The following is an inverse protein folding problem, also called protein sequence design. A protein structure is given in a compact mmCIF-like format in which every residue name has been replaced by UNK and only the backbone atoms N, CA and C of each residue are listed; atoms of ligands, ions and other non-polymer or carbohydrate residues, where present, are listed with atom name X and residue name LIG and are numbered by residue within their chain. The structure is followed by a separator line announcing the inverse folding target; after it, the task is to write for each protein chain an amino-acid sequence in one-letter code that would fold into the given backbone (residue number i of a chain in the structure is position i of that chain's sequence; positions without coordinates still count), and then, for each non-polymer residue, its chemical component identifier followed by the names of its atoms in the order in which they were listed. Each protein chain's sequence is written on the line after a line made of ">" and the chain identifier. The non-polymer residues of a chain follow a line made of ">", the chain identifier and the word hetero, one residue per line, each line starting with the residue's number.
data_IF_505119103283
#
_entry.id   IF_505119103283
#
_cell.length_a   1.000
_cell.length_b   1.000
_cell.length_c   1.000
_cell.angle_alpha   90.00
_cell.angle_beta   90.00
_cell.angle_gamma   90.00
#
_symmetry.space_group_name_H-M   'P 1'
#
loop_
_entity.id
_entity.type
_entity.pdbx_description
1 polymer ?
#
# COMPACT_ATOMS: atom_id res chain seq x y z
N UNK A 1 -29.45 -14.15 -34.70
CA UNK A 1 -31.36 -13.23 -35.21
C UNK A 1 -31.79 -13.34 -33.15
N UNK A 2 -31.84 -12.78 -32.57
CA UNK A 2 -33.02 -12.69 -31.13
C UNK A 2 -33.09 -11.63 -30.52
N UNK A 3 -33.58 -10.48 -31.40
CA UNK A 3 -34.02 -9.38 -31.00
C UNK A 3 -35.08 -9.67 -29.91
N UNK A 4 -35.38 -8.84 -28.86
CA UNK A 4 -36.22 -8.49 -28.04
C UNK A 4 -36.95 -9.38 -27.04
N UNK A 5 -37.24 -9.00 -25.86
CA UNK A 5 -37.42 -8.81 -24.57
C UNK A 5 -37.05 -8.58 -23.48
N UNK A 6 -36.67 -7.23 -23.57
CA UNK A 6 -36.41 -6.53 -22.30
C UNK A 6 -37.64 -5.97 -21.69
N UNK A 7 -38.50 -6.31 -21.10
CA UNK A 7 -40.30 -5.56 -20.83
C UNK A 7 -39.65 -4.58 -19.66
N UNK A 8 -39.97 -3.54 -20.28
CA UNK A 8 -40.09 -2.38 -19.89
C UNK A 8 -41.30 -2.29 -18.07
N UNK A 9 -40.44 -2.99 -17.49
CA UNK A 9 -41.27 -2.58 -15.88
C UNK A 9 -41.47 -1.17 -15.91
N UNK A 10 -42.79 -0.51 -16.12
CA UNK A 10 -42.74 0.82 -15.36
C UNK A 10 -43.55 0.33 -14.28
N UNK A 11 -42.25 0.97 -13.14
CA UNK A 11 -43.30 1.15 -11.64
C UNK A 11 -44.32 2.03 -11.54
N UNK A 12 -45.06 1.73 -10.84
CA UNK A 12 -46.36 2.28 -10.24
C UNK A 12 -45.60 3.98 -10.14
N UNK A 13 -46.52 4.65 -10.00
CA UNK A 13 -46.20 6.39 -9.93
C UNK A 13 -46.23 6.17 -8.47
N UNK A 14 -46.39 5.38 -7.42
CA UNK A 14 -46.65 5.27 -6.16
C UNK A 14 -46.00 4.08 -4.83
N UNK A 15 -45.23 3.64 -6.14
CA UNK A 15 -44.82 2.77 -4.83
C UNK A 15 -43.33 3.00 -4.41
N UNK A 16 -43.75 2.76 -2.77
CA UNK A 16 -43.23 3.16 -1.26
C UNK A 16 -42.92 1.89 -0.93
N UNK A 17 -41.34 2.18 -0.45
CA UNK A 17 -40.93 1.02 0.73
C UNK A 17 -41.41 0.63 1.89
N UNK A 18 -41.49 -0.54 2.22
CA UNK A 18 -42.01 -0.45 3.83
C UNK A 18 -41.44 0.03 4.71
N UNK A 19 -41.76 1.45 5.32
CA UNK A 19 -41.28 2.07 6.42
C UNK A 19 -39.77 3.44 5.74
N UNK A 20 -39.98 3.80 4.62
CA UNK A 20 -39.11 3.96 3.98
C UNK A 20 -37.71 4.27 3.87
N UNK A 21 -37.42 2.63 3.96
CA UNK A 21 -36.00 1.99 4.05
C UNK A 21 -35.32 1.29 2.75
N UNK A 22 -34.64 2.25 2.23
CA UNK A 22 -33.59 1.78 0.96
C UNK A 22 -32.89 0.16 1.48
N UNK A 23 -33.28 -0.64 1.98
CA UNK A 23 -32.76 -2.09 2.08
C UNK A 23 -33.62 -2.76 1.23
N UNK A 24 -32.84 -4.31 0.97
CA UNK A 24 -33.57 -4.94 0.13
C UNK A 24 -34.58 -5.84 0.64
N UNK A 25 -35.79 -5.96 -0.06
CA UNK A 25 -37.00 -6.50 0.20
C UNK A 25 -36.90 -7.69 0.74
N UNK A 26 -37.01 -8.82 2.03
CA UNK A 26 -36.91 -9.98 2.15
C UNK A 26 -38.21 -10.43 1.22
N UNK A 27 -39.55 -9.64 1.36
CA UNK A 27 -40.52 -9.84 0.18
C UNK A 27 -39.93 -10.50 -1.19
N UNK A 28 -39.17 -9.86 -1.66
CA UNK A 28 -38.91 -9.85 -2.61
C UNK A 28 -38.08 -11.02 -3.10
N UNK A 29 -36.87 -11.56 -2.04
CA UNK A 29 -36.10 -12.75 -2.04
C UNK A 29 -37.13 -13.98 -2.02
N UNK A 30 -38.10 -14.31 -1.47
CA UNK A 30 -39.39 -15.27 -1.22
C UNK A 30 -39.98 -15.46 -2.75
N UNK A 31 -39.96 -14.28 -3.46
CA UNK A 31 -40.32 -14.20 -5.07
C UNK A 31 -39.65 -14.33 -6.06
N UNK A 32 -38.40 -14.61 -5.90
CA UNK A 32 -37.57 -15.28 -6.54
C UNK A 32 -36.79 -13.70 -7.63
N UNK A 33 -37.22 -12.51 -7.01
CA UNK A 33 -37.67 -11.94 -8.26
C UNK A 33 -35.97 -10.83 -8.12
N UNK A 34 -35.15 -10.98 -8.98
CA UNK A 34 -33.64 -10.33 -9.29
C UNK A 34 -33.98 -9.05 -9.78
N UNK A 35 -34.13 -7.78 -8.51
CA UNK A 35 -33.88 -6.63 -8.96
C UNK A 35 -32.65 -6.15 -9.58
N UNK A 36 -32.10 -4.88 -10.77
CA UNK A 36 -30.89 -4.34 -10.57
C UNK A 36 -31.30 -3.16 -9.70
N UNK A 37 -29.81 -3.09 -8.93
CA UNK A 37 -29.72 -2.28 -8.32
C UNK A 37 -28.52 -0.91 -8.34
N UNK A 38 -28.42 0.04 -8.66
CA UNK A 38 -27.04 0.65 -8.52
C UNK A 38 -26.93 0.91 -7.71
N UNK A 39 -25.69 0.62 -6.81
CA UNK A 39 -25.15 0.71 -5.58
C UNK A 39 -23.46 1.01 -5.59
N UNK A 40 -23.15 1.67 -4.77
CA UNK A 40 -21.83 1.77 -4.78
C UNK A 40 -20.87 0.35 -3.75
N UNK A 41 -19.83 -0.12 -4.59
CA UNK A 41 -19.28 -1.23 -4.28
C UNK A 41 -17.52 -0.66 -4.01
N UNK A 42 -17.45 -0.96 -2.51
CA UNK A 42 -15.97 -1.11 -2.48
C UNK A 42 -14.88 -1.89 -2.78
N UNK A 43 -13.99 -1.11 -4.07
CA UNK A 43 -12.80 -2.06 -4.94
C UNK A 43 -11.82 -2.01 -3.47
N UNK A 44 -11.24 -3.19 -3.53
CA UNK A 44 -9.23 -3.41 -2.98
C UNK A 44 -8.75 -2.87 -3.36
N UNK A 45 -8.26 -1.74 -3.75
CA UNK A 45 -7.03 -0.87 -4.04
C UNK A 45 -5.99 -1.81 -4.36
N UNK A 46 -5.68 -2.67 -5.57
CA UNK A 46 -4.72 -3.83 -5.67
C UNK A 46 -3.48 -3.06 -6.42
N UNK A 47 -2.39 -2.51 -5.78
CA UNK A 47 -1.47 -1.72 -6.55
C UNK A 47 -0.65 -2.69 -7.54
N UNK A 48 -1.38 -2.81 -8.73
CA UNK A 48 -0.95 -3.34 -10.10
C UNK A 48 1.29 -3.95 -10.04
N UNK A 49 1.00 -4.83 -10.43
CA UNK A 49 2.50 -5.77 -10.33
C UNK A 49 3.39 -4.48 -11.80
N UNK A 50 4.55 -4.21 -11.15
CA UNK A 50 5.54 -3.34 -12.69
C UNK A 50 5.45 -4.40 -13.62
N UNK A 51 5.33 -3.98 -14.78
CA UNK A 51 5.90 -4.74 -16.02
C UNK A 51 7.71 -4.64 -16.14
N UNK A 52 7.91 -3.66 -16.76
CA UNK A 52 9.30 -3.84 -16.34
C UNK A 52 10.21 -2.66 -15.32
N UNK A 53 11.04 -2.75 -14.73
CA UNK A 53 11.57 -1.26 -13.84
C UNK A 53 13.65 -1.55 -14.22
N UNK A 54 13.36 0.06 -14.44
CA UNK A 54 14.94 0.37 -14.77
C UNK A 54 15.15 0.82 -13.01
N UNK A 55 16.48 0.39 -12.45
CA UNK A 55 16.92 0.86 -11.20
C UNK A 55 18.51 1.10 -11.33
N UNK A 56 18.90 2.27 -10.62
CA UNK A 56 20.40 2.73 -11.03
C UNK A 56 20.32 3.41 -9.38
N UNK A 57 21.73 3.13 -8.63
CA UNK A 57 21.95 3.80 -7.65
C UNK A 57 23.76 4.00 -7.97
N UNK A 58 23.78 5.03 -7.31
CA UNK A 58 25.51 5.71 -7.01
C UNK A 58 25.37 5.31 -5.87
N UNK A 59 26.60 5.38 -5.20
CA UNK A 59 26.77 5.06 -4.25
C UNK A 59 28.70 6.05 -3.63
N UNK A 60 28.65 6.69 -2.88
CA UNK A 60 30.08 7.31 -2.37
C UNK A 60 30.41 7.19 -0.59
N UNK A 61 31.39 7.09 -0.90
CA UNK A 61 32.27 7.01 0.65
C UNK A 61 32.62 8.76 0.75
N UNK A 62 32.33 9.78 1.53
CA UNK A 62 32.88 11.00 1.96
C UNK A 62 33.38 10.88 3.08
N UNK A 63 33.91 9.50 3.94
CA UNK A 63 34.86 10.00 4.62
C UNK A 63 34.77 8.12 5.24
N UNK A 64 35.68 7.58 5.91
CA UNK A 64 35.78 6.85 6.44
C UNK A 64 34.70 5.74 7.06
N UNK A 65 34.01 6.92 7.48
CA UNK A 65 32.89 6.46 8.38
C UNK A 65 31.40 6.90 8.18
N UNK A 66 31.03 7.38 6.46
CA UNK A 66 30.09 8.09 5.96
C UNK A 66 30.05 8.00 4.85
N UNK A 67 29.13 7.27 4.72
CA UNK A 67 28.64 7.09 2.73
C UNK A 67 27.45 7.76 2.57
N UNK A 68 27.10 8.02 1.21
CA UNK A 68 25.92 8.60 0.87
C UNK A 68 25.73 8.13 -0.12
N UNK A 69 24.05 7.64 -0.51
CA UNK A 69 23.30 6.44 -1.68
C UNK A 69 22.61 7.52 -2.42
N UNK A 70 22.29 7.58 -3.76
CA UNK A 70 21.82 8.16 -4.82
C UNK A 70 21.03 6.85 -5.44
N UNK A 71 19.47 6.82 -5.42
CA UNK A 71 19.16 5.78 -6.30
C UNK A 71 18.18 6.29 -6.96
N UNK A 72 17.83 5.56 -8.09
CA UNK A 72 16.09 6.28 -9.34
C UNK A 72 16.12 4.75 -9.40
N UNK A 73 14.76 4.87 -9.38
CA UNK A 73 13.95 4.16 -9.81
C UNK A 73 12.72 4.12 -11.15
N UNK A 74 12.51 3.36 -12.50
CA UNK A 74 11.71 3.76 -13.21
C UNK A 74 10.91 2.38 -13.58
N UNK A 75 9.51 2.63 -13.50
CA UNK A 75 8.82 1.58 -14.57
C UNK A 75 8.72 1.82 -15.78
N UNK A 76 9.11 0.85 -16.87
CA UNK A 76 8.88 1.07 -18.38
C UNK A 76 8.01 0.03 -18.63
N UNK A 77 7.25 0.19 -19.53
CA UNK A 77 6.61 -0.32 -20.50
C UNK A 77 4.71 -1.07 -19.92
N UNK A 78 4.67 -0.46 -18.81
CA UNK A 78 3.83 -0.36 -17.93
C UNK A 78 1.81 -0.35 -18.52
N UNK A 79 1.56 -1.35 -18.59
CA UNK A 79 0.27 -1.14 -19.08
C UNK A 79 -0.56 -0.66 -18.61
N UNK A 80 -1.33 0.40 -19.29
CA UNK A 80 -2.99 1.71 -18.77
C UNK A 80 -3.51 0.70 -17.83
N UNK A 81 -3.15 1.04 -16.57
CA UNK A 81 -4.19 0.85 -15.55
C UNK A 81 -5.49 1.92 -15.32
N UNK A 82 -6.51 1.30 -15.37
CA UNK A 82 -7.79 2.13 -15.17
C UNK A 82 -8.11 2.33 -13.60
N UNK A 83 -8.56 2.78 -13.18
CA UNK A 83 -8.96 2.70 -11.27
C UNK A 83 -10.46 3.83 -11.45
N UNK A 84 -11.38 3.86 -10.86
CA UNK A 84 -12.75 4.32 -10.99
C UNK A 84 -12.99 4.82 -9.40
N UNK A 85 -13.09 6.36 -9.20
CA UNK A 85 -13.94 6.64 -8.08
C UNK A 85 -15.68 6.90 -8.31
N UNK A 86 -16.18 6.27 -7.36
CA UNK A 86 -17.71 6.83 -7.13
C UNK A 86 -17.88 8.06 -7.43
N UNK A 87 -18.54 9.17 -8.47
CA UNK A 87 -19.16 10.43 -8.20
C UNK A 87 -20.42 10.70 -8.50
N UNK A 88 -21.60 10.77 -7.46
CA UNK A 88 -22.79 11.28 -7.23
C UNK A 88 -23.38 13.06 -7.78
N UNK A 89 -23.79 13.16 -8.83
CA UNK A 89 -23.99 14.11 -9.47
C UNK A 89 -25.62 14.46 -9.21
N UNK A 90 -26.29 14.71 -7.90
CA UNK A 90 -28.00 13.97 -7.70
C UNK A 90 -28.39 12.89 -7.76
N UNK A 91 -29.27 12.56 -8.42
CA UNK A 91 -29.82 11.27 -8.73
C UNK A 91 -29.01 10.32 -9.46
N UNK A 92 -27.92 10.93 -10.63
CA UNK A 92 -26.93 10.52 -11.31
C UNK A 92 -25.87 9.70 -10.66
N UNK A 93 -25.25 8.17 -10.70
CA UNK A 93 -24.31 7.79 -9.92
C UNK A 93 -23.69 7.16 -11.05
N UNK A 94 -22.31 7.95 -11.36
CA UNK A 94 -21.03 7.86 -12.53
C UNK A 94 -20.04 7.47 -11.73
N UNK A 95 -19.05 6.99 -12.26
CA UNK A 95 -17.43 7.07 -12.04
C UNK A 95 -16.20 8.27 -12.67
N UNK A 96 -15.27 8.74 -11.85
CA UNK A 96 -14.52 9.91 -12.31
C UNK A 96 -13.33 8.44 -12.95
N UNK A 97 -13.20 8.30 -13.91
CA UNK A 97 -12.00 6.85 -14.73
C UNK A 97 -10.72 7.75 -14.65
N UNK A 98 -9.86 7.57 -14.00
CA UNK A 98 -8.19 7.50 -14.11
C UNK A 98 -7.41 6.84 -14.45
N UNK A 99 -6.72 6.72 -15.80
CA UNK A 99 -5.78 6.15 -16.18
C UNK A 99 -4.14 6.26 -16.16
N UNK A 100 -3.25 5.46 -15.78
CA UNK A 100 -2.33 5.33 -15.30
C UNK A 100 -1.27 4.64 -16.01
N UNK A 101 -0.13 5.10 -16.88
CA UNK A 101 0.39 4.43 -18.07
C UNK A 101 1.97 4.45 -17.06
N UNK A 102 2.20 4.83 -15.75
CA UNK A 102 3.75 4.95 -14.91
C UNK A 102 3.12 4.90 -13.69
N UNK A 103 3.18 3.29 -12.79
CA UNK A 103 3.46 3.49 -11.42
C UNK A 103 4.31 3.63 -10.78
N UNK A 104 5.85 3.73 -11.30
CA UNK A 104 6.73 3.71 -10.13
C UNK A 104 8.01 4.85 -11.05
N UNK A 105 7.92 5.97 -9.88
CA UNK A 105 9.37 7.35 -10.76
C UNK A 105 9.27 7.65 -9.51
N UNK A 106 10.54 6.54 -9.45
CA UNK A 106 11.39 7.10 -7.99
C UNK A 106 12.40 7.60 -7.65
N UNK A 107 12.83 8.58 -7.00
CA UNK A 107 13.94 9.33 -6.43
C UNK A 107 14.34 9.07 -4.90
N UNK A 108 15.46 9.20 -4.59
CA UNK A 108 15.98 9.03 -3.48
C UNK A 108 17.23 9.03 -3.19
N UNK A 109 17.65 9.62 -1.76
CA UNK A 109 19.19 9.78 -0.95
C UNK A 109 18.91 8.48 -0.04
N UNK A 110 20.43 8.20 0.66
CA UNK A 110 20.47 7.99 1.83
C UNK A 110 21.86 8.26 2.24
N UNK A 111 21.99 7.91 3.62
CA UNK A 111 23.23 8.19 4.27
C UNK A 111 23.54 6.97 5.11
N UNK A 112 24.65 6.46 5.59
CA UNK A 112 25.03 5.38 6.19
C UNK A 112 26.25 5.92 6.75
N UNK A 113 26.48 5.53 8.22
CA UNK A 113 27.31 6.27 9.36
C UNK A 113 27.69 4.80 10.12
N UNK A 114 29.25 4.60 10.07
CA UNK A 114 30.00 3.79 10.85
C UNK A 114 30.19 4.25 11.99
N UNK A 115 29.35 4.75 13.24
CA UNK A 115 30.41 5.42 14.21
C UNK A 115 31.20 4.09 14.78
N UNK A 116 31.49 2.99 15.01
CA UNK A 116 32.38 2.16 15.68
C UNK A 116 32.31 1.06 15.03
N UNK A 117 33.38 -0.35 14.76
CA UNK A 117 33.57 -1.64 14.20
C UNK A 117 32.96 -2.42 13.80
N UNK A 118 31.53 -2.60 14.85
CA UNK A 118 30.40 -3.14 14.98
C UNK A 118 28.71 -1.98 14.91
N UNK A 119 28.91 -1.10 14.49
CA UNK A 119 27.65 -0.41 14.38
C UNK A 119 27.84 0.38 13.04
N UNK A 120 26.63 0.16 12.69
CA UNK A 120 26.28 0.86 11.43
C UNK A 120 24.81 1.86 11.48
N UNK A 121 24.51 2.59 11.39
CA UNK A 121 23.47 3.96 11.40
C UNK A 121 22.98 4.16 9.68
N UNK A 122 21.78 3.51 9.03
CA UNK A 122 21.45 3.88 7.89
C UNK A 122 20.05 4.55 7.90
N UNK A 123 19.68 5.66 6.95
CA UNK A 123 18.74 6.31 6.67
C UNK A 123 18.65 6.21 5.26
N UNK A 124 17.57 6.02 4.79
CA UNK A 124 17.25 6.44 3.13
C UNK A 124 15.45 7.25 3.30
N UNK A 125 15.72 8.16 2.15
CA UNK A 125 14.67 9.06 2.25
C UNK A 125 14.33 8.81 0.91
N UNK A 126 12.92 8.77 -0.07
CA UNK A 126 12.40 8.84 -1.14
C UNK A 126 11.00 9.31 -1.67
N UNK A 127 10.90 9.84 -2.70
CA UNK A 127 9.49 9.69 -3.37
C UNK A 127 9.02 9.26 -4.58
N UNK A 128 7.95 9.14 -5.05
CA UNK A 128 7.32 8.48 -5.84
C UNK A 128 6.77 9.95 -6.54
N UNK A 129 7.51 9.75 -7.94
CA UNK A 129 7.00 11.70 -8.57
C UNK A 129 5.84 11.17 -9.76
N UNK A 130 5.36 9.92 -9.98
CA UNK A 130 3.89 9.52 -10.29
C UNK A 130 2.51 10.09 -10.45
N UNK A 131 1.69 9.91 -11.51
CA UNK A 131 0.42 10.62 -11.34
C UNK A 131 -0.24 9.52 -10.44
N UNK A 132 0.01 8.48 -10.30
CA UNK A 132 -0.17 6.97 -9.92
C UNK A 132 0.30 7.39 -8.25
N UNK A 133 1.14 7.66 -8.30
CA UNK A 133 1.29 7.62 -6.63
C UNK A 133 0.34 8.94 -6.25
N UNK A 134 0.48 10.16 -6.70
CA UNK A 134 -0.47 11.14 -6.33
C UNK A 134 -1.96 10.76 -5.90
N UNK A 135 -2.40 9.80 -6.99
CA UNK A 135 -3.91 9.24 -6.85
C UNK A 135 -3.81 8.40 -5.53
N UNK A 136 -3.19 7.61 -5.56
CA UNK A 136 -3.45 6.54 -4.29
C UNK A 136 -2.66 7.37 -2.92
N UNK A 137 -1.86 8.50 -2.69
CA UNK A 137 -1.99 9.33 -1.67
C UNK A 137 -2.84 10.21 -1.77
N UNK A 138 -4.09 10.13 -1.85
CA UNK A 138 -5.46 10.99 -2.26
C UNK A 138 -6.35 10.77 -1.39
N UNK A 139 -7.24 11.16 -1.64
CA UNK A 139 -8.86 11.03 -0.39
C UNK A 139 -10.08 11.00 -1.22
N UNK A 140 -10.78 10.33 -1.29
CA UNK A 140 -12.78 10.04 -1.42
C UNK A 140 -12.81 10.95 -0.67
N UNK A 141 -13.94 12.00 -1.58
CA UNK A 141 -14.72 12.80 -1.12
C UNK A 141 -15.75 12.59 -0.82
N UNK A 142 -16.29 12.71 0.31
CA UNK A 142 -18.00 12.70 0.71
C UNK A 142 -18.60 13.29 1.45
N UNK A 143 -19.94 13.52 1.09
CA UNK A 143 -20.66 14.09 2.07
C UNK A 143 -21.63 13.95 2.42
N UNK A 144 -21.73 13.79 3.97
CA UNK A 144 -22.84 13.13 4.96
C UNK A 144 -23.38 13.56 5.47
N UNK A 145 -25.24 13.47 5.43
CA UNK A 145 -26.08 14.24 6.48
C UNK A 145 -26.20 13.91 7.62
N UNK A 146 -25.70 14.17 8.94
CA UNK A 146 -25.91 14.10 9.98
C UNK A 146 -27.48 13.06 9.71
N UNK A 147 -27.75 12.19 10.66
CA UNK A 147 -28.88 11.10 11.45
C UNK A 147 -29.18 10.50 9.95
N UNK A 148 -28.61 10.41 9.06
CA UNK A 148 -29.06 9.95 7.70
C UNK A 148 -28.10 8.59 7.23
N UNK A 149 -28.00 7.86 6.56
CA UNK A 149 -27.35 6.91 5.84
C UNK A 149 -27.18 7.34 4.43
N UNK A 150 -27.24 8.49 4.12
CA UNK A 150 -27.14 8.75 3.14
C UNK A 150 -25.66 9.35 2.68
N UNK A 151 -24.96 8.69 2.28
CA UNK A 151 -23.14 9.03 1.77
C UNK A 151 -23.58 9.23 0.05
N UNK A 152 -23.20 10.71 -0.09
CA UNK A 152 -22.95 11.67 -1.58
C UNK A 152 -21.29 11.29 -1.71
N UNK A 153 -20.67 10.55 -3.02
CA UNK A 153 -19.60 10.93 -2.93
C UNK A 153 -19.15 11.47 -3.93
N UNK A 154 -18.43 12.79 -4.31
CA UNK A 154 -18.02 13.70 -4.97
C UNK A 154 -16.66 13.41 -5.87
N UNK A 155 -16.47 12.06 -6.07
CA UNK A 155 -14.74 11.94 -6.62
C UNK A 155 -13.31 11.62 -5.62
N UNK A 156 -12.38 11.43 -6.00
CA UNK A 156 -11.37 11.89 -5.66
C UNK A 156 -10.26 12.75 -5.61
N UNK A 157 -9.99 13.28 -4.62
CA UNK A 157 -9.01 14.45 -4.50
C UNK A 157 -7.66 13.61 -4.67
N UNK A 158 -7.03 14.20 -5.54
CA UNK A 158 -5.36 13.91 -5.94
C UNK A 158 -4.40 14.20 -4.80
N UNK A 159 -4.00 13.63 -3.77
CA UNK A 159 -2.28 13.98 -2.98
C UNK A 159 -1.42 14.01 -3.43
N UNK A 160 -0.50 14.57 -2.61
CA UNK A 160 0.67 15.10 -2.94
C UNK A 160 1.59 14.10 -3.53
N UNK A 161 2.95 14.31 -3.94
CA UNK A 161 3.77 13.24 -3.93
C UNK A 161 4.12 12.17 -3.16
N UNK A 162 3.70 11.23 -2.69
CA UNK A 162 4.19 10.10 -1.63
C UNK A 162 5.59 10.04 -1.11
N UNK A 163 5.82 10.25 -0.16
CA UNK A 163 7.37 10.20 0.62
C UNK A 163 7.38 9.01 1.37
N UNK A 164 8.68 8.56 1.41
CA UNK A 164 9.40 7.08 2.80
C UNK A 164 9.99 7.77 2.94
N UNK A 165 10.52 6.85 4.18
CA UNK A 165 11.84 7.17 4.63
C UNK A 165 11.90 6.03 5.53
N UNK A 166 13.43 5.50 5.95
CA UNK A 166 13.66 4.41 6.82
C UNK A 166 15.26 4.89 7.59
N UNK A 167 14.63 4.25 8.31
CA UNK A 167 16.27 4.33 9.95
C UNK A 167 15.96 3.12 10.23
N UNK A 168 17.95 2.70 9.95
CA UNK A 168 18.33 1.40 10.41
C UNK A 168 19.08 1.44 11.05
N UNK A 169 19.44 0.66 12.31
CA UNK A 169 20.74 0.70 13.49
C UNK A 169 21.17 -0.45 13.19
N UNK A 170 22.57 -1.18 12.82
CA UNK A 170 22.46 -2.67 12.87
C UNK A 170 24.25 -2.47 13.90
N UNK A 171 23.97 -3.85 14.30
CA UNK A 171 24.94 -4.00 15.74
C UNK A 171 25.61 -6.02 14.95
N UNK A 172 26.81 -5.13 15.09
CA UNK A 172 27.26 -7.10 14.75
C UNK A 172 27.28 -7.66 13.04
N UNK A 173 27.61 -8.59 12.94
CA UNK A 173 27.67 -9.36 11.24
C UNK A 173 27.61 -10.58 11.76
N UNK A 174 26.70 -10.83 10.81
CA UNK A 174 26.70 -12.32 10.88
C UNK A 174 27.08 -12.29 9.33
N UNK A 175 28.34 -13.57 9.61
CA UNK A 175 29.07 -13.87 8.47
C UNK A 175 29.23 -15.36 8.24
N UNK A 176 28.91 -16.20 7.53
CA UNK A 176 28.60 -17.46 7.22
C UNK A 176 29.83 -18.58 7.08
N UNK A 177 30.86 -17.37 6.98
CA UNK A 177 32.33 -18.43 6.94
C UNK A 177 33.19 -18.42 8.79
N UNK A 178 31.89 -17.63 9.55
CA UNK A 178 32.46 -17.19 10.71
C UNK A 178 31.53 -18.09 11.79
N UNK A 179 31.60 -19.58 12.18
CA UNK A 179 30.59 -19.89 13.23
C UNK A 179 30.81 -18.86 14.59
N UNK A 180 29.60 -18.91 15.09
CA UNK A 180 29.37 -18.00 16.26
C UNK A 180 29.47 -16.72 16.12
N UNK A 181 29.49 -16.24 15.19
CA UNK A 181 28.86 -14.64 14.20
C UNK A 181 27.72 -14.19 14.17
N UNK A 182 27.15 -12.86 15.08
CA UNK A 182 25.87 -12.83 14.72
C UNK A 182 25.60 -11.28 14.69
N UNK A 183 24.11 -11.14 13.85
CA UNK A 183 24.13 -9.41 14.25
C UNK A 183 22.30 -9.14 14.88
N UNK A 184 22.36 -7.80 15.23
CA UNK A 184 21.19 -7.33 15.58
C UNK A 184 20.72 -6.10 14.63
N UNK A 185 19.40 -5.88 14.68
CA UNK A 185 19.54 -4.66 14.01
C UNK A 185 17.90 -4.03 14.29
N UNK A 186 17.46 -3.09 14.43
CA UNK A 186 16.55 -2.33 14.78
C UNK A 186 15.95 -1.61 13.36
N UNK A 187 15.01 -1.54 12.68
CA UNK A 187 14.31 -0.60 11.50
C UNK A 187 13.06 0.19 11.83
N UNK A 188 12.93 1.53 11.54
CA UNK A 188 12.02 1.59 11.67
C UNK A 188 11.62 2.61 9.93
N UNK A 189 10.18 2.27 9.86
CA UNK A 189 10.13 2.39 8.10
C UNK A 189 8.71 2.98 8.20
N UNK A 190 9.28 4.00 7.28
CA UNK A 190 7.27 4.95 6.82
C UNK A 190 7.70 4.97 5.67
N UNK A 191 6.44 4.52 4.62
CA UNK A 191 6.02 4.93 3.57
C UNK A 191 4.87 5.13 3.19
N UNK A 192 4.42 6.13 2.68
CA UNK A 192 3.03 6.78 2.38
C UNK A 192 2.57 5.80 1.38
N UNK A 193 1.27 6.31 0.89
CA UNK A 193 0.89 5.06 0.36
C UNK A 193 0.69 5.13 -1.77
N UNK A 194 1.35 4.65 -2.02
CA UNK A 194 1.77 4.99 -3.33
C UNK A 194 3.73 5.58 -3.13
N UNK A 195 4.29 5.55 -2.33
CA UNK A 195 5.56 5.57 -2.32
C UNK A 195 7.12 4.75 -2.85
N UNK A 196 6.56 3.95 -2.40
CA UNK A 196 7.70 2.64 -2.87
C UNK A 196 7.54 1.52 -3.60
N UNK A 197 7.90 0.70 -4.38
CA UNK A 197 7.54 -0.80 -5.30
C UNK A 197 8.89 -1.20 -4.85
N UNK A 198 9.94 -1.36 -4.01
CA UNK A 198 10.35 -2.34 -3.75
C UNK A 198 12.16 -1.77 -3.87
N UNK A 199 13.82 -1.86 -3.55
CA UNK A 199 14.63 -2.05 -3.42
C UNK A 199 15.53 -1.27 -2.44
N UNK A 200 15.12 -1.03 -0.91
CA UNK A 200 16.51 -0.71 -0.25
C UNK A 200 16.59 -2.04 0.75
N UNK A 201 16.82 -3.28 0.54
CA UNK A 201 16.99 -4.50 1.52
C UNK A 201 16.48 -4.30 2.50
N UNK A 202 15.44 -3.98 2.99
CA UNK A 202 15.40 -4.00 3.64
C UNK A 202 13.95 -5.20 4.03
N UNK A 203 14.59 -6.87 4.10
CA UNK A 203 13.53 -8.06 3.71
C UNK A 203 12.93 -7.89 5.14
N UNK A 204 12.50 -7.46 6.05
CA UNK A 204 11.50 -7.68 6.99
C UNK A 204 10.63 -7.72 6.83
N UNK A 205 9.43 -7.45 6.32
CA UNK A 205 8.41 -7.09 6.19
C UNK A 205 8.07 -7.33 4.46
N UNK A 206 6.72 -8.19 4.14
CA UNK A 206 6.78 -8.62 2.56
C UNK A 206 6.67 -7.19 1.89
N UNK A 207 6.69 -6.58 1.28
CA UNK A 207 7.13 -5.75 0.09
C UNK A 207 5.49 -5.63 -0.48
N UNK A 208 4.80 -6.28 0.00
CA UNK A 208 3.35 -6.34 -0.53
C UNK A 208 2.46 -5.97 0.70
N UNK A 209 3.01 -5.67 1.92
CA UNK A 209 2.43 -4.67 2.87
C UNK A 209 3.15 -3.14 2.92
N UNK A 210 3.91 -2.27 1.51
CA UNK A 210 4.47 -1.15 2.06
C UNK A 210 3.54 -0.25 1.58
N UNK A 211 2.44 -0.17 1.65
CA UNK A 211 1.37 0.86 1.08
C UNK A 211 1.15 1.26 2.29
N UNK A 212 1.48 2.68 2.50
CA UNK A 212 0.62 3.38 3.81
C UNK A 212 1.13 2.91 4.86
N UNK A 213 2.10 2.66 5.27
CA UNK A 213 2.84 1.68 6.70
C UNK A 213 3.47 2.19 7.46
N UNK A 214 3.71 2.58 8.39
CA UNK A 214 4.69 2.74 9.51
C UNK A 214 4.78 1.59 10.38
N UNK A 215 5.81 1.05 10.36
CA UNK A 215 6.30 -0.10 11.08
C UNK A 215 7.74 -0.04 12.03
N UNK A 216 7.89 -0.72 13.03
CA UNK A 216 8.68 -0.76 13.56
C UNK A 216 9.55 -2.21 13.92
N UNK A 217 10.81 -2.75 13.61
CA UNK A 217 11.14 -3.87 13.57
C UNK A 217 12.52 -4.31 13.80
N UNK A 218 12.52 -5.35 15.15
CA UNK A 218 13.68 -5.57 15.42
C UNK A 218 14.32 -6.90 14.61
N UNK A 219 15.38 -7.36 14.34
CA UNK A 219 15.93 -8.60 13.63
C UNK A 219 17.18 -9.10 14.51
N UNK A 220 17.35 -10.33 14.79
CA UNK A 220 18.80 -10.79 14.78
C UNK A 220 18.90 -12.00 14.15
N UNK A 221 20.32 -12.47 13.89
CA UNK A 221 21.07 -13.47 12.98
C UNK A 221 22.07 -13.70 13.58
N UNK A 222 22.00 -15.16 13.21
CA UNK A 222 23.12 -16.00 14.20
C UNK A 222 23.32 -17.10 12.94
N UNK A 223 25.04 -17.47 13.21
CA UNK A 223 25.84 -18.21 12.07
C UNK A 223 25.88 -19.57 13.36
N UNK A 224 25.03 -20.58 13.43
CA UNK A 224 25.84 -21.63 14.53
C UNK A 224 26.98 -22.51 13.85
N UNK A 225 26.57 -22.57 12.69
CA UNK A 225 28.20 -23.34 11.57
C UNK A 225 28.03 -22.94 10.57
N UNK A 226 28.83 -23.05 9.71
CA UNK A 226 30.06 -22.58 8.32
C UNK A 226 28.70 -22.99 7.10
N UNK A 227 28.12 -21.84 6.84
CA UNK A 227 27.34 -21.62 5.53
C UNK A 227 25.78 -21.61 6.45
N UNK A 228 25.73 -21.69 7.31
CA UNK A 228 24.33 -22.05 8.19
C UNK A 228 24.29 -20.42 8.70
N UNK A 229 22.97 -19.73 8.24
CA UNK A 229 23.02 -19.02 8.72
C UNK A 229 21.16 -19.00 9.29
N UNK A 230 20.88 -18.43 10.53
CA UNK A 230 19.25 -18.44 11.14
C UNK A 230 19.39 -16.83 11.60
N UNK A 231 18.32 -16.44 11.46
CA UNK A 231 17.47 -15.24 11.37
C UNK A 231 15.85 -15.23 11.77
N UNK A 232 15.64 -14.57 12.71
CA UNK A 232 14.48 -13.89 13.37
C UNK A 232 14.02 -12.27 13.42
N UNK A 233 12.90 -12.37 13.10
CA UNK A 233 12.14 -10.79 12.96
C UNK A 233 11.41 -10.77 13.52
N UNK A 234 10.70 -9.42 14.48
CA UNK A 234 9.64 -9.20 14.89
C UNK A 234 9.68 -7.58 14.32
N UNK A 235 8.23 -7.54 13.83
CA UNK A 235 7.46 -6.08 13.64
C UNK A 235 6.91 -5.69 14.74
N UNK A 236 6.88 -4.99 15.13
CA UNK A 236 5.64 -4.37 16.04
C UNK A 236 4.90 -3.46 15.73
N UNK A 237 3.57 -3.47 15.97
CA UNK A 237 2.72 -2.12 15.56
C UNK A 237 2.50 -1.84 13.85
N UNK A 238 2.81 -2.50 12.83
CA UNK A 238 2.25 -2.11 11.62
C UNK A 238 1.20 -1.43 11.41
N UNK A 239 1.18 -0.43 11.09
CA UNK A 239 -0.27 0.94 11.31
C UNK A 239 -0.35 1.38 9.84
N UNK A 240 -1.34 1.46 9.47
CA UNK A 240 -1.48 2.36 8.62
C UNK A 240 -1.18 3.95 8.97
N UNK A 241 -0.80 4.74 7.97
CA UNK A 241 -0.56 6.13 7.95
C UNK A 241 -1.48 7.36 7.80
N UNK A 242 -2.46 6.60 6.72
CA UNK A 242 -3.66 7.21 6.59
C UNK A 242 -5.00 6.43 6.98
N UNK A 243 -6.14 7.06 6.94
CA UNK A 243 -7.72 6.57 7.02
C UNK A 243 -7.84 5.77 5.91
N UNK A 244 -7.97 4.55 5.99
CA UNK A 244 -8.60 3.88 4.51
C UNK A 244 -10.28 4.22 4.60
N UNK A 245 -10.27 4.13 3.20
CA UNK A 245 -11.80 4.48 2.85
C UNK A 245 -12.33 3.21 3.09
N UNK A 246 -13.61 3.22 3.96
CA UNK A 246 -14.62 2.12 4.05
C UNK A 246 -15.92 2.67 3.69
N UNK A 247 -17.26 1.34 3.72
CA UNK A 247 -18.53 2.26 3.24
C UNK A 247 -19.02 2.70 4.04
N UNK A 248 -18.84 2.74 5.17
CA UNK A 248 -18.71 3.70 6.67
C UNK A 248 -18.16 5.23 6.93
N UNK A 249 -17.25 5.32 6.25
CA UNK A 249 -16.31 6.19 6.39
C UNK A 249 -14.72 5.86 6.87
N UNK A 250 -13.75 6.72 6.85
CA UNK A 250 -12.41 6.40 7.28
C UNK A 250 -12.04 5.85 8.27
N UNK A 251 -11.71 4.69 8.20
CA UNK A 251 -11.28 4.23 9.47
C UNK A 251 -9.19 4.00 9.43
N UNK A 252 -9.21 4.15 11.00
CA UNK A 252 -7.62 3.21 10.91
C UNK A 252 -7.11 2.14 11.22
N UNK A 253 -6.32 1.72 9.99
CA UNK A 253 -6.08 0.38 9.88
C UNK A 253 -4.89 -0.45 11.19
N UNK A 254 -4.58 -1.26 11.24
CA UNK A 254 -3.29 -1.90 12.01
C UNK A 254 -3.76 -3.07 11.49
N UNK A 255 -1.89 -3.72 11.15
CA UNK A 255 -1.81 -5.54 10.70
C UNK A 255 -1.75 -5.92 11.89
N UNK A 256 -1.18 -5.44 13.06
CA UNK A 256 -0.73 -6.22 14.12
C UNK A 256 0.78 -6.74 14.22
N UNK A 257 0.90 -7.29 15.28
CA UNK A 257 2.14 -7.72 15.31
C UNK A 257 2.68 -8.96 14.30
N UNK A 258 3.70 -8.99 13.74
CA UNK A 258 4.24 -10.14 13.01
C UNK A 258 5.73 -10.49 13.31
N UNK A 259 5.58 -11.76 13.05
CA UNK A 259 7.02 -12.57 13.39
C UNK A 259 7.22 -13.47 12.47
N UNK A 260 8.85 -13.09 11.69
CA UNK A 260 9.67 -14.20 10.80
C UNK A 260 10.77 -14.93 11.49
N UNK A 261 10.31 -15.95 11.06
CA UNK A 261 12.07 -16.40 11.17
C UNK A 261 12.23 -17.30 9.62
N UNK A 262 13.89 -17.41 9.45
CA UNK A 262 14.17 -17.92 8.44
C UNK A 262 15.65 -18.55 8.56
N UNK A 263 16.05 -19.46 7.54
CA UNK A 263 17.09 -20.24 7.55
C UNK A 263 17.65 -20.42 6.22
N UNK A 264 18.60 -19.76 6.52
CA UNK A 264 19.66 -19.77 4.99
C UNK A 264 20.76 -20.92 4.80
N UNK A 265 21.22 -21.58 3.84
CA UNK A 265 22.28 -22.18 3.85
C UNK A 265 22.90 -22.39 2.58
N UNK A 266 23.86 -22.12 2.55
CA UNK A 266 25.11 -21.95 1.33
C UNK A 266 25.66 -23.29 0.80
N UNK A 267 25.65 -23.43 -0.28
CA UNK A 267 26.20 -24.83 -0.85
C UNK A 267 26.99 -24.52 -1.47
#
# INVERSE_FOLDING_TARGET
>A
MLQEQIARFTLPQSWEPESDRKLPLHLLEKLGVLMPYTGTALLQDRIPALDKALFVQARHEVAPQLGITAFYLRSVGDRTHTMEAAHDEGDVKSNDVHRFNRLANVVGIGAAWHPGRNLRVSADWGRNITAFGRFMNGETVYEHTPDSSEFVFKGRRIGSNPMFWTLRFDVGESDTNRPGSWNAFLDYKYFEHGSFFGGNGTESVPDRYMDGIRSFTLGAGYVPMENLLVEAFYTFDARGIGKRDTLYGAEKFKLGDYFRMQVTYKF
#
